data_IF_841726296287
#
_entry.id   IF_841726296287
#
_cell.length_a   1.000
_cell.length_b   1.000
_cell.length_c   1.000
_cell.angle_alpha   90.00
_cell.angle_beta   90.00
_cell.angle_gamma   90.00
#
_symmetry.space_group_name_H-M   'P 1'
#
loop_
_entity.id
_entity.type
_entity.pdbx_description
1 polymer ?
#
# COMPACT_ATOMS: atom_id res chain seq x y z
N UNK A 1 -10.26 10.61 -4.77
CA UNK A 1 -9.72 10.22 -3.62
C UNK A 1 -10.22 9.57 -2.98
N UNK A 2 -9.90 8.37 -3.01
CA UNK A 2 -10.73 6.89 -2.45
C UNK A 2 -10.18 6.85 -1.07
N UNK A 3 -10.52 7.90 -0.21
CA UNK A 3 -10.81 7.95 1.40
C UNK A 3 -9.48 7.49 2.13
N UNK A 4 -8.55 7.64 1.41
CA UNK A 4 -7.03 7.15 2.00
C UNK A 4 -5.88 8.26 1.33
N UNK A 5 -4.94 8.43 2.09
CA UNK A 5 -3.89 8.75 1.38
C UNK A 5 -2.95 7.73 1.99
N UNK A 6 -2.18 7.20 0.82
CA UNK A 6 -1.24 6.48 0.74
C UNK A 6 0.26 7.02 0.43
N UNK A 7 1.46 7.49 1.29
CA UNK A 7 2.51 7.90 0.93
C UNK A 7 3.83 6.31 1.31
N UNK A 8 5.00 6.75 1.30
CA UNK A 8 5.60 5.89 1.40
C UNK A 8 7.43 6.54 1.02
N UNK A 9 8.28 5.36 1.29
CA UNK A 9 10.04 5.74 0.77
C UNK A 9 10.15 4.03 0.21
N UNK A 10 10.53 4.04 -0.77
CA UNK A 10 11.36 3.16 -0.87
C UNK A 10 13.08 3.23 -0.55
N UNK A 11 13.90 2.07 0.20
CA UNK A 11 15.12 2.28 0.46
C UNK A 11 15.39 0.59 -0.20
N UNK A 12 16.98 0.64 -0.66
CA UNK A 12 17.30 -0.55 -1.17
C UNK A 12 18.83 -0.19 -0.37
N UNK A 13 18.57 -1.52 0.68
CA UNK A 13 19.62 -2.33 1.38
C UNK A 13 20.63 -3.30 0.42
N UNK A 14 21.50 -3.04 -0.06
CA UNK A 14 22.63 -4.45 -1.03
C UNK A 14 21.57 -5.62 -1.71
N UNK A 15 20.84 -6.06 -0.90
CA UNK A 15 20.57 -7.38 -1.23
C UNK A 15 18.43 -7.19 -0.46
N UNK A 16 18.27 -5.77 -0.06
CA UNK A 16 17.11 -5.99 0.29
C UNK A 16 16.42 -4.64 0.24
N UNK A 17 14.82 -4.92 -0.57
CA UNK A 17 14.15 -3.54 -0.64
C UNK A 17 13.12 -3.83 0.54
N UNK A 18 13.21 -2.56 1.07
CA UNK A 18 12.22 -1.77 2.44
C UNK A 18 11.27 -0.84 1.67
N UNK A 19 10.02 -0.90 1.69
CA UNK A 19 8.92 -0.50 1.73
C UNK A 19 8.04 0.54 2.59
N UNK A 20 8.36 1.73 3.12
CA UNK A 20 7.75 2.04 4.54
C UNK A 20 6.19 2.47 3.95
N UNK A 21 5.08 2.00 4.06
CA UNK A 21 3.68 3.01 3.69
C UNK A 21 3.14 3.19 4.77
N UNK A 22 2.68 4.73 4.81
CA UNK A 22 1.71 5.41 5.61
C UNK A 22 0.92 5.92 5.23
N UNK A 23 -0.43 4.98 5.52
CA UNK A 23 -1.70 5.81 5.06
C UNK A 23 -2.31 6.51 6.33
N UNK A 24 -3.03 7.64 5.71
CA UNK A 24 -3.72 8.07 6.65
C UNK A 24 -5.43 8.16 5.95
N UNK A 25 -5.83 7.92 7.31
CA UNK A 25 -7.15 8.06 6.58
C UNK A 25 -8.07 9.57 6.87
N UNK A 26 -8.50 9.57 5.38
CA UNK A 26 -9.18 11.32 5.25
C UNK A 26 -10.74 11.34 5.07
N UNK A 27 -11.29 10.41 5.90
CA UNK A 27 -12.60 10.42 5.86
C UNK A 27 -13.37 10.57 7.42
N UNK A 28 -14.27 11.84 7.01
CA UNK A 28 -14.90 11.95 8.42
C UNK A 28 -15.70 11.50 8.94
N UNK A 29 -16.59 10.65 8.18
CA UNK A 29 -17.69 10.12 8.40
C UNK A 29 -17.82 8.87 8.91
N UNK A 30 -16.90 8.12 9.75
CA UNK A 30 -16.74 7.15 10.52
C UNK A 30 -16.25 5.95 9.23
N UNK A 31 -16.29 6.55 8.03
CA UNK A 31 -15.25 5.10 7.16
C UNK A 31 -13.71 5.06 7.77
N UNK A 32 -13.10 3.98 7.19
CA UNK A 32 -11.96 3.79 7.35
C UNK A 32 -10.78 4.07 6.02
N UNK A 33 -10.19 4.08 5.96
CA UNK A 33 -8.71 4.13 4.57
C UNK A 33 -7.92 2.72 5.11
N UNK A 34 -8.08 1.90 3.76
CA UNK A 34 -8.09 0.40 3.38
C UNK A 34 -6.34 0.68 2.52
N UNK A 35 -5.52 0.40 3.09
CA UNK A 35 -4.28 0.01 2.01
C UNK A 35 -4.12 -1.70 1.54
N UNK A 36 -3.98 -1.91 0.26
CA UNK A 36 -3.09 -2.70 0.05
C UNK A 36 -1.97 -3.15 -0.70
N UNK A 37 -1.42 -3.41 -0.04
CA UNK A 37 0.36 -3.23 -0.58
C UNK A 37 0.89 -4.99 -0.97
N UNK A 38 1.28 -4.98 -2.32
CA UNK A 38 1.76 -6.35 -3.05
C UNK A 38 2.99 -6.26 -3.67
N UNK A 39 3.93 -6.94 -3.47
CA UNK A 39 5.09 -6.93 -3.73
C UNK A 39 5.03 -7.48 -5.93
N UNK A 40 5.67 -7.19 -6.74
CA UNK A 40 6.18 -7.61 -8.41
C UNK A 40 7.18 -8.46 -8.56
N UNK A 41 7.12 -9.69 -8.56
CA UNK A 41 8.45 -10.26 -8.78
C UNK A 41 8.78 -10.34 -10.11
N UNK A 42 10.21 -10.48 -10.71
CA UNK A 42 10.74 -10.23 -12.09
C UNK A 42 10.10 -11.87 -12.87
N UNK A 43 9.66 -12.59 -12.69
CA UNK A 43 9.05 -13.44 -13.33
C UNK A 43 7.30 -13.14 -13.76
N UNK A 44 6.90 -12.03 -13.12
CA UNK A 44 5.81 -11.41 -13.55
C UNK A 44 4.26 -11.58 -12.80
N UNK A 45 5.06 -12.59 -11.69
CA UNK A 45 3.86 -12.67 -10.40
C UNK A 45 3.98 -11.80 -9.62
N UNK A 46 3.26 -11.87 -8.59
CA UNK A 46 2.78 -11.03 -7.52
C UNK A 46 2.20 -12.08 -6.53
N UNK A 47 2.58 -11.59 -4.95
CA UNK A 47 2.54 -11.72 -3.87
C UNK A 47 1.64 -11.50 -3.47
N UNK A 48 0.77 -11.98 -2.55
CA UNK A 48 -0.88 -12.39 -1.41
C UNK A 48 -0.22 -10.91 -1.27
N UNK A 49 -1.65 -10.18 -1.28
CA UNK A 49 -1.41 -8.57 -0.42
C UNK A 49 -1.49 -8.38 0.67
N UNK A 50 -0.72 -7.95 1.18
CA UNK A 50 -0.71 -7.58 2.85
C UNK A 50 -1.74 -6.33 3.05
N UNK A 51 -2.24 -6.17 3.73
CA UNK A 51 -3.97 -5.47 4.32
C UNK A 51 -3.13 -4.17 5.73
N UNK A 52 -3.02 -3.08 4.96
CA UNK A 52 -3.21 -1.77 6.22
C UNK A 52 -4.58 -1.23 6.32
N UNK A 53 -4.96 -1.04 7.39
CA UNK A 53 -6.31 -0.06 7.48
C UNK A 53 -5.59 0.60 8.70
N UNK A 54 -6.39 2.42 8.20
CA UNK A 54 -6.51 3.43 9.34
C UNK A 54 -8.14 3.70 9.35
N UNK A 55 -8.41 3.67 10.91
CA UNK A 55 -9.84 3.78 11.10
C UNK A 55 -9.56 5.05 11.96
N UNK A 56 -10.30 6.30 11.35
CA UNK A 56 -10.51 7.63 12.61
C UNK A 56 -9.72 8.69 11.86
N UNK A 57 -10.83 9.45 11.85
CA UNK A 57 -10.41 10.78 10.76
C UNK A 57 -9.16 11.70 11.00
N UNK A 58 -7.64 11.58 10.05
CA UNK A 58 -6.92 11.88 10.34
C UNK A 58 -6.01 11.22 10.84
N UNK A 59 -6.11 9.87 11.31
CA UNK A 59 -5.35 9.18 11.47
C UNK A 59 -4.50 8.28 11.31
N UNK A 60 -2.98 8.07 11.14
CA UNK A 60 -2.38 7.38 10.48
C UNK A 60 -1.70 6.32 10.71
N UNK A 61 -1.40 5.70 10.25
CA UNK A 61 -0.94 4.21 10.48
C UNK A 61 0.22 3.81 9.61
N UNK A 62 1.17 3.49 10.01
CA UNK A 62 2.59 2.66 8.51
C UNK A 62 2.95 1.50 9.08
N UNK A 63 3.62 1.19 8.30
CA UNK A 63 3.77 -0.78 8.15
C UNK A 63 5.57 -0.62 7.47
N UNK A 64 6.21 -1.16 7.38
CA UNK A 64 7.59 -1.08 6.48
C UNK A 64 7.37 -2.61 5.93
N UNK A 65 7.05 -2.61 4.68
CA UNK A 65 7.38 -4.40 4.08
C UNK A 65 8.70 -4.46 3.60
N UNK A 66 9.34 -5.61 3.58
CA UNK A 66 10.65 -5.95 2.91
C UNK A 66 10.60 -6.73 2.38
N UNK A 67 11.75 -7.53 1.42
CA UNK A 67 11.86 -8.43 0.47
C UNK A 67 13.18 -8.72 -0.34
N UNK A 68 13.72 -9.87 -0.51
CA UNK A 68 15.03 -9.74 -1.16
C UNK A 68 14.95 -8.79 -2.91
N UNK A 69 15.95 -8.26 -3.47
CA UNK A 69 15.64 -7.03 -4.25
C UNK A 69 15.94 -8.36 -5.45
N UNK A 70 16.57 -9.31 -5.11
CA UNK A 70 16.63 -10.18 -6.31
C UNK A 70 15.49 -10.94 -6.93
N UNK A 71 14.37 -10.91 -6.34
CA UNK A 71 13.38 -11.69 -6.57
C UNK A 71 12.50 -10.82 -7.34
N UNK A 72 12.82 -9.51 -6.93
CA UNK A 72 11.58 -8.24 -7.56
C UNK A 72 11.96 -7.84 -8.75
N UNK A 73 10.54 -7.48 -9.49
CA UNK A 73 10.69 -6.50 -10.65
C UNK A 73 11.73 -5.31 -10.38
N UNK A 74 12.21 -4.90 -11.20
CA UNK A 74 13.49 -4.28 -11.41
C UNK A 74 12.95 -2.44 -11.53
N UNK A 75 12.10 -2.22 -12.33
CA UNK A 75 11.22 -1.45 -12.11
C UNK A 75 10.31 -0.57 -11.17
N UNK A 76 9.32 -1.59 -10.91
CA UNK A 76 8.19 -1.82 -10.37
C UNK A 76 8.04 -2.03 -9.20
N UNK A 77 8.92 -2.44 -8.23
CA UNK A 77 9.36 -3.80 -7.45
C UNK A 77 7.53 -3.95 -6.68
N UNK A 78 7.06 -2.90 -6.23
CA UNK A 78 5.84 -3.30 -5.74
C UNK A 78 4.53 -2.52 -6.03
N UNK A 79 3.40 -2.72 -5.95
CA UNK A 79 2.00 -1.67 -6.45
C UNK A 79 1.31 -1.75 -5.06
N UNK A 80 0.25 -0.71 -4.67
CA UNK A 80 -0.31 -0.57 -4.01
C UNK A 80 -1.79 0.09 -5.08
N UNK A 81 -3.00 -0.66 -3.73
CA UNK A 81 -4.39 0.03 -3.59
C UNK A 81 -4.93 0.61 -2.77
N UNK A 82 -5.51 1.66 -2.95
CA UNK A 82 -6.30 2.60 -2.36
C UNK A 82 -7.72 2.22 -2.41
N UNK A 83 -8.97 2.03 -0.85
CA UNK A 83 -9.92 1.22 -0.87
C UNK A 83 -10.68 2.10 0.39
N UNK A 84 -11.71 2.60 0.12
CA UNK A 84 -12.70 3.28 1.75
C UNK A 84 -13.19 2.34 1.73
N UNK A 85 -13.32 2.17 3.63
CA UNK A 85 -13.96 0.78 3.65
C UNK A 85 -15.18 1.43 4.54
N UNK A 86 -16.59 1.25 4.74
CA UNK A 86 -17.90 1.79 5.00
C UNK A 86 -17.94 1.07 5.72
N UNK A 87 -18.68 0.57 7.39
CA UNK A 87 -19.33 -0.14 7.45
C UNK A 87 -18.47 -1.98 7.43
N UNK A 88 -17.29 -1.45 7.92
CA UNK A 88 -16.26 -3.04 6.99
C UNK A 88 -16.57 -3.53 5.94
N UNK A 89 -17.34 -3.03 5.06
CA UNK A 89 -17.59 -3.20 3.37
C UNK A 89 -16.58 -2.30 2.94
N UNK A 90 -15.67 -2.27 1.57
CA UNK A 90 -15.40 -2.03 0.43
C UNK A 90 -16.11 -1.43 -0.85
N UNK A 91 -16.80 0.01 0.03
CA UNK A 91 -17.16 0.85 -1.10
C UNK A 91 -16.37 1.58 -2.26
N UNK A 92 -15.59 1.74 -1.74
CA UNK A 92 -14.69 2.67 -3.19
C UNK A 92 -13.18 2.87 -3.21
N UNK A 93 -12.71 1.82 -4.61
CA UNK A 93 -11.54 1.01 -4.94
C UNK A 93 -10.50 1.52 -5.73
N UNK A 94 -9.63 2.61 -5.71
CA UNK A 94 -8.91 2.62 -6.40
C UNK A 94 -8.27 1.37 -7.70
N UNK A 95 -7.59 1.58 -8.74
CA UNK A 95 -6.94 1.02 -9.44
C UNK A 95 -5.44 0.31 -8.10
N UNK A 96 -5.03 -0.68 -8.92
CA UNK A 96 -3.36 -0.76 -8.16
C UNK A 96 -2.35 -0.13 -9.13
N UNK A 97 -1.40 0.45 -8.22
CA UNK A 97 -0.66 1.87 -8.53
C UNK A 97 0.93 1.44 -8.05
N UNK A 98 1.43 1.91 -8.79
CA UNK A 98 2.97 1.89 -8.49
C UNK A 98 3.31 3.19 -8.38
N UNK A 99 3.39 3.78 -7.26
CA UNK A 99 3.68 5.33 -6.57
C UNK A 99 4.93 6.02 -6.93
N UNK A 100 5.51 5.16 -7.24
CA UNK A 100 6.86 5.62 -8.33
C UNK A 100 6.77 5.60 -9.91
N UNK A 101 6.31 6.85 -9.99
CA UNK A 101 6.18 7.16 -11.55
C UNK A 101 6.58 9.01 -11.67
#
# INVERSE_FOLDING_TARGET
>A
MVGAYAYGTIEVDNTTTYVHVVIRDSVSDGASGRVYFRWRYADGSKSVPSILTASGYMVEKSETYWKDRAALDSYDPFEVKEVKVDDGEEVDSGSWDTPFQ
#
